data_IF_777996297835
#
_entry.id   IF_777996297835
#
_cell.length_a   1.000
_cell.length_b   1.000
_cell.length_c   1.000
_cell.angle_alpha   90.00
_cell.angle_beta   90.00
_cell.angle_gamma   90.00
#
_symmetry.space_group_name_H-M   'P 1'
#
loop_
_entity.id
_entity.type
_entity.pdbx_description
1 polymer ?
#
# COMPACT_ATOMS: atom_id res chain seq x y z
N UNK A 1 -1.16 1.74 -8.81
CA UNK A 1 0.11 2.99 -7.87
C UNK A 1 1.38 3.05 -8.77
N UNK A 2 0.90 5.16 -8.63
CA UNK A 2 2.25 5.93 -9.41
C UNK A 2 4.01 5.00 -7.90
N UNK A 3 4.91 4.62 -8.80
CA UNK A 3 5.98 4.49 -8.08
C UNK A 3 6.69 5.36 -7.54
N UNK A 4 6.33 7.09 -8.29
CA UNK A 4 6.87 8.23 -7.82
C UNK A 4 5.98 8.47 -6.60
N UNK A 5 5.27 7.99 -5.44
CA UNK A 5 4.34 8.09 -4.42
C UNK A 5 5.40 7.33 -3.59
N UNK A 6 5.49 5.97 -3.70
CA UNK A 6 6.21 5.05 -3.17
C UNK A 6 7.77 6.16 -2.57
N UNK A 7 8.59 6.78 -3.62
CA UNK A 7 9.64 7.07 -3.71
C UNK A 7 10.07 8.12 -3.01
N UNK A 8 8.83 9.04 -2.99
CA UNK A 8 8.57 10.04 -2.17
C UNK A 8 8.48 9.77 -0.86
N UNK A 9 7.42 8.73 -0.56
CA UNK A 9 7.84 8.46 1.45
C UNK A 9 9.32 7.94 1.52
N UNK A 10 9.98 7.09 0.83
CA UNK A 10 11.02 6.39 1.12
C UNK A 10 12.35 7.93 1.02
N UNK A 11 11.82 9.01 0.31
CA UNK A 11 13.20 10.11 0.50
C UNK A 11 12.79 10.85 1.23
N UNK A 12 11.52 11.41 1.93
CA UNK A 12 11.30 11.67 2.79
C UNK A 12 11.83 10.85 4.68
N UNK A 13 11.84 10.20 4.89
CA UNK A 13 12.25 9.32 5.76
C UNK A 13 13.80 9.19 5.61
N UNK A 14 14.42 9.04 4.29
CA UNK A 14 15.78 8.83 4.37
C UNK A 14 16.60 10.05 4.68
N UNK A 15 15.38 11.46 4.29
CA UNK A 15 16.27 12.78 5.10
C UNK A 15 16.07 13.10 6.46
N UNK A 16 14.99 12.25 7.07
CA UNK A 16 15.25 12.50 8.81
C UNK A 16 16.14 11.34 9.13
N UNK A 17 16.63 10.59 8.76
CA UNK A 17 17.38 8.96 9.20
C UNK A 17 18.44 9.81 8.67
N UNK A 18 18.56 10.08 8.09
CA UNK A 18 20.17 10.27 7.47
C UNK A 18 20.10 11.58 6.22
N UNK A 19 20.19 12.85 6.96
CA UNK A 19 20.34 14.16 6.35
C UNK A 19 21.23 14.17 4.59
N UNK A 20 22.97 13.68 5.35
CA UNK A 20 23.30 13.73 3.79
C UNK A 20 23.53 12.96 3.24
N UNK A 21 22.55 11.74 3.50
CA UNK A 21 22.37 10.46 2.49
C UNK A 21 22.50 11.11 0.52
N UNK A 22 23.10 10.17 -0.12
CA UNK A 22 23.77 11.23 -1.34
C UNK A 22 22.74 10.24 -2.53
N UNK A 23 21.09 11.29 -2.49
CA UNK A 23 19.82 10.70 -3.36
C UNK A 23 20.26 10.89 -5.19
N UNK A 24 21.07 11.15 -5.17
CA UNK A 24 21.30 11.14 -7.18
C UNK A 24 21.40 10.17 -7.83
N UNK A 25 20.56 9.82 -8.11
CA UNK A 25 20.22 8.69 -9.80
C UNK A 25 20.90 8.74 -10.66
N UNK A 26 21.12 7.33 -11.05
CA UNK A 26 21.73 7.41 -12.26
C UNK A 26 20.20 7.43 -13.79
N UNK A 27 20.08 7.61 -15.21
CA UNK A 27 19.64 7.69 -15.70
C UNK A 27 18.28 6.28 -15.48
N UNK A 28 18.99 5.41 -15.56
CA UNK A 28 18.08 3.88 -15.19
C UNK A 28 17.12 4.31 -14.00
N UNK A 29 17.19 5.60 -13.10
CA UNK A 29 16.28 6.03 -11.81
C UNK A 29 17.01 5.57 -10.70
N UNK A 30 17.90 4.37 -10.51
CA UNK A 30 18.39 3.81 -9.63
C UNK A 30 19.83 4.90 -8.38
N UNK A 31 19.43 4.40 -7.38
CA UNK A 31 20.31 5.49 -6.78
C UNK A 31 22.18 5.01 -6.77
N UNK A 32 22.52 6.21 -7.11
CA UNK A 32 24.27 6.19 -7.32
C UNK A 32 25.18 5.77 -5.73
N UNK A 33 24.44 5.82 -4.87
CA UNK A 33 24.93 5.59 -3.66
C UNK A 33 24.04 3.93 -3.53
N UNK A 34 25.03 2.99 -3.22
CA UNK A 34 25.16 1.06 -3.57
C UNK A 34 24.15 1.12 -2.06
N UNK A 35 24.28 1.87 -0.63
CA UNK A 35 23.67 1.90 0.46
C UNK A 35 22.28 2.73 0.83
N UNK A 36 21.98 3.32 -0.61
CA UNK A 36 20.77 4.21 -0.48
C UNK A 36 19.53 3.17 -1.38
N UNK A 37 20.61 2.73 -2.72
CA UNK A 37 19.90 1.78 -3.65
C UNK A 37 19.59 0.71 -2.91
N UNK A 38 20.47 -0.15 -2.35
CA UNK A 38 19.74 -1.68 -1.39
C UNK A 38 18.88 -1.43 -0.80
N UNK A 39 19.13 0.09 0.50
CA UNK A 39 17.91 0.41 1.39
C UNK A 39 16.57 0.71 0.78
N UNK A 40 16.60 1.07 -0.67
CA UNK A 40 15.37 1.54 -1.22
C UNK A 40 14.49 -0.03 -1.43
N UNK A 41 15.63 -0.72 -2.36
CA UNK A 41 15.06 -2.50 -2.89
C UNK A 41 14.78 -3.10 -1.81
N UNK A 42 15.19 -3.01 -0.38
CA UNK A 42 14.80 -3.49 0.78
C UNK A 42 13.79 -3.34 1.24
N UNK A 43 13.03 -2.21 1.04
CA UNK A 43 11.76 -0.77 2.02
C UNK A 43 10.58 -1.85 0.69
N UNK A 44 11.26 -1.27 -1.02
CA UNK A 44 10.50 -2.40 -1.66
C UNK A 44 9.62 -3.72 -1.14
N UNK A 45 10.57 -4.35 -1.22
CA UNK A 45 10.60 -6.07 -0.91
C UNK A 45 9.65 -6.15 0.41
N UNK A 46 10.32 -5.05 1.52
CA UNK A 46 9.52 -5.41 2.53
C UNK A 46 7.74 -5.55 2.27
N UNK A 47 7.52 -4.27 1.74
CA UNK A 47 5.64 -3.88 1.41
C UNK A 47 5.29 -4.59 0.62
N UNK A 48 5.89 -4.96 -0.36
CA UNK A 48 5.43 -6.70 -1.58
C UNK A 48 5.43 -7.97 -0.75
N UNK A 49 5.81 -7.98 0.52
CA UNK A 49 5.92 -8.95 1.33
C UNK A 49 4.70 -9.27 2.76
N UNK A 50 4.15 -7.40 2.94
CA UNK A 50 2.98 -7.61 3.61
C UNK A 50 1.92 -7.65 2.50
N UNK A 51 0.74 -8.43 2.62
CA UNK A 51 -0.32 -8.85 2.01
C UNK A 51 -0.99 -8.55 3.03
N UNK A 52 -2.70 -7.64 2.91
CA UNK A 52 -3.45 -7.17 3.64
C UNK A 52 -4.87 -8.50 3.39
N UNK A 53 -5.32 -8.72 4.46
CA UNK A 53 -6.98 -9.41 4.43
C UNK A 53 -7.59 -8.77 4.25
N UNK A 54 -8.90 -8.42 3.63
CA UNK A 54 -10.42 -7.35 3.38
C UNK A 54 -10.87 -8.70 4.42
N UNK A 55 -11.90 -7.80 4.97
CA UNK A 55 -13.47 -8.57 5.13
C UNK A 55 -13.79 -9.14 4.14
N UNK A 56 -14.57 -9.91 3.80
CA UNK A 56 -15.63 -10.60 2.83
C UNK A 56 -16.18 -9.58 2.03
N UNK A 57 -16.41 -9.53 1.16
CA UNK A 57 -18.21 -8.85 0.90
C UNK A 57 -19.27 -9.04 1.43
N UNK A 58 -20.46 -8.46 1.47
CA UNK A 58 -21.70 -8.97 1.83
C UNK A 58 -22.03 -10.31 2.29
N UNK A 59 -21.77 -10.31 3.91
CA UNK A 59 -21.72 -11.63 4.36
C UNK A 59 -22.65 -11.96 5.18
N UNK A 60 -22.72 -12.69 6.32
CA UNK A 60 -23.73 -13.27 7.22
C UNK A 60 -24.34 -11.96 8.28
N UNK A 61 -22.90 -11.83 8.86
CA UNK A 61 -22.84 -10.16 9.46
C UNK A 61 -23.75 -9.45 8.64
N UNK A 62 -24.23 -8.94 7.49
CA UNK A 62 -24.86 -7.82 6.85
C UNK A 62 -25.98 -7.80 6.31
N UNK A 63 -26.41 -9.20 6.81
CA UNK A 63 -27.81 -10.16 6.25
C UNK A 63 -28.91 -9.92 7.82
N UNK A 64 -30.13 -9.79 7.67
CA UNK A 64 -30.93 -9.94 8.24
C UNK A 64 -31.23 -11.66 9.02
N UNK A 65 -32.27 -12.05 9.65
CA UNK A 65 -32.31 -13.59 9.84
C UNK A 65 -32.71 -14.15 8.52
N UNK A 66 -33.88 -13.37 7.85
CA UNK A 66 -34.25 -13.69 6.72
C UNK A 66 -33.60 -13.74 5.86
N UNK A 67 -32.26 -13.24 5.39
CA UNK A 67 -31.59 -13.17 4.44
C UNK A 67 -31.04 -12.04 3.43
N UNK A 68 -31.87 -11.01 3.37
CA UNK A 68 -32.06 -9.77 3.40
C UNK A 68 -31.09 -8.78 3.83
N UNK A 69 -30.30 -8.41 2.80
CA UNK A 69 -28.70 -6.75 3.18
C UNK A 69 -29.80 -6.24 3.82
N UNK A 70 -28.93 -5.86 4.65
CA UNK A 70 -29.14 -4.73 5.96
C UNK A 70 -29.17 -3.67 5.39
N UNK A 71 -30.07 -2.62 5.70
CA UNK A 71 -30.18 -0.95 4.88
C UNK A 71 -28.59 -0.24 4.97
N UNK A 72 -27.88 -0.49 6.76
CA UNK A 72 -27.19 -0.16 7.05
C UNK A 72 -25.95 -0.50 6.32
N UNK A 73 -25.81 -1.79 5.29
CA UNK A 73 -24.62 -2.49 4.73
C UNK A 73 -24.85 -1.66 3.03
N UNK A 74 -26.04 -1.35 3.09
CA UNK A 74 -26.07 -0.75 1.18
C UNK A 74 -24.68 -0.75 0.49
N UNK A 75 -23.92 0.15 1.17
CA UNK A 75 -23.00 0.24 0.04
C UNK A 75 -21.38 -0.69 0.91
N UNK A 76 -21.85 -1.66 1.32
CA UNK A 76 -20.27 -2.31 2.24
C UNK A 76 -19.44 -2.71 1.20
N UNK A 77 -20.14 -3.05 0.12
CA UNK A 77 -18.99 -3.91 -0.77
C UNK A 77 -18.61 -2.59 -1.70
N UNK A 78 -18.25 -1.65 -1.93
CA UNK A 78 -17.82 -0.51 -2.92
C UNK A 78 -17.04 -0.11 -1.42
N UNK A 79 -17.62 0.14 -0.42
CA UNK A 79 -16.85 0.31 0.68
C UNK A 79 -15.32 -0.49 0.88
N UNK A 80 -15.27 -1.70 0.76
CA UNK A 80 -14.31 -2.84 0.71
C UNK A 80 -13.25 -2.40 -0.20
N UNK A 81 -13.80 -2.36 -1.23
CA UNK A 81 -13.12 -1.80 -3.08
C UNK A 81 -12.40 -0.50 -2.47
N UNK A 82 -13.40 0.76 -1.91
CA UNK A 82 -12.47 1.54 -1.27
C UNK A 82 -10.95 1.43 -0.69
N UNK A 83 -11.21 0.76 0.54
CA UNK A 83 -10.47 -0.04 1.11
C UNK A 83 -8.96 -0.72 0.38
N UNK A 84 -9.54 -1.55 -0.19
CA UNK A 84 -8.28 -2.26 -1.35
C UNK A 84 -7.47 -1.18 -2.30
N UNK A 85 -8.31 -0.28 -2.96
CA UNK A 85 -7.91 0.97 -3.62
C UNK A 85 -6.77 1.60 -2.81
N UNK A 86 -7.32 2.00 -1.34
CA UNK A 86 -6.32 3.26 -0.80
C UNK A 86 -5.28 2.58 -0.40
N UNK A 87 -5.26 1.19 -0.27
CA UNK A 87 -4.13 0.24 0.73
C UNK A 87 -2.80 -0.30 -0.56
N UNK A 88 -3.68 -0.08 -1.46
CA UNK A 88 -2.93 -0.30 -2.95
C UNK A 88 -2.10 0.69 -3.02
N UNK A 89 -2.88 2.04 -3.09
CA UNK A 89 -2.24 3.45 -3.34
C UNK A 89 -1.41 3.57 -2.30
N UNK A 90 -1.12 2.78 -1.32
CA UNK A 90 -0.03 2.82 -0.43
C UNK A 90 1.49 1.88 -0.74
N UNK A 91 0.96 1.25 -1.81
CA UNK A 91 2.17 0.12 -2.06
C UNK A 91 2.10 -1.32 -1.17
N UNK A 92 0.93 -1.64 -0.63
CA UNK A 92 0.49 -2.51 -0.08
C UNK A 92 -0.55 -3.73 -1.04
N UNK A 93 0.27 -4.69 -0.86
CA UNK A 93 -1.11 -5.90 -1.70
C UNK A 93 -2.27 -6.49 -0.98
N UNK A 94 -3.10 -6.48 -1.73
CA UNK A 94 -4.01 -6.94 -0.55
C UNK A 94 -4.33 -8.16 -1.51
N UNK A 95 -5.06 -9.40 -0.52
CA UNK A 95 -5.50 -10.67 -1.07
C UNK A 95 -6.94 -10.63 -2.20
N UNK A 96 -6.41 -11.39 -3.16
CA UNK A 96 -7.92 -11.40 -4.07
C UNK A 96 -8.92 -11.78 -3.62
#
# INVERSE_FOLDING_TARGET
MDTNKMREQFEEWLKEVWPKALTIKYNSGDYRSETVQQSWVSWQASREAVVVELPPKISAHNKTANGYVRPEAEHYDEAIDDCREAIEAQGLRVKP
#
